data_IF_921439460211
#
_entry.id   IF_921439460211
#
_cell.length_a   1.000
_cell.length_b   1.000
_cell.length_c   1.000
_cell.angle_alpha   90.00
_cell.angle_beta   90.00
_cell.angle_gamma   90.00
#
_symmetry.space_group_name_H-M   'P 1'
#
loop_
_entity.id
_entity.type
_entity.pdbx_description
1 polymer ?
#
# COMPACT_ATOMS: atom_id res chain seq x y z
N UNK A 1 8.28 -10.13 1.43
CA UNK A 1 8.24 -8.13 1.18
C UNK A 1 9.23 -7.73 1.29
N UNK A 2 10.06 -7.70 2.81
CA UNK A 2 11.17 -7.20 3.25
C UNK A 2 12.60 -7.67 2.37
N UNK A 3 11.94 -9.06 2.20
CA UNK A 3 13.48 -9.87 1.51
C UNK A 3 13.73 -9.67 -0.02
N UNK A 4 12.26 -8.45 -0.51
CA UNK A 4 13.13 -7.83 -1.95
C UNK A 4 13.64 -6.59 -1.75
N UNK A 5 13.69 -6.20 -0.50
CA UNK A 5 14.64 -4.66 0.07
C UNK A 5 16.02 -5.21 -0.90
N UNK A 6 16.45 -4.61 -2.16
CA UNK A 6 17.76 -4.82 -2.33
C UNK A 6 18.43 -3.55 -2.82
N UNK A 7 19.78 -3.04 -2.30
CA UNK A 7 20.34 -1.73 -2.97
C UNK A 7 19.72 -1.43 -4.01
N UNK A 8 20.03 -2.17 -4.84
CA UNK A 8 19.30 -1.95 -6.56
C UNK A 8 18.19 -1.46 -7.03
N UNK A 9 16.95 -1.76 -5.83
CA UNK A 9 15.79 -1.53 -5.80
C UNK A 9 15.79 -0.06 -5.09
N UNK A 10 16.13 0.18 -4.03
CA UNK A 10 16.65 1.19 -2.96
C UNK A 10 17.50 2.28 -4.21
N UNK A 11 18.09 2.07 -5.09
CA UNK A 11 18.91 2.93 -6.14
C UNK A 11 17.83 3.27 -6.95
N UNK A 12 16.74 3.09 -7.44
CA UNK A 12 15.84 3.25 -8.12
C UNK A 12 14.89 3.67 -8.21
N UNK A 13 14.35 3.75 -6.66
CA UNK A 13 13.52 4.02 -5.92
C UNK A 13 13.66 5.23 -5.40
N UNK A 14 15.22 5.58 -4.79
CA UNK A 14 15.80 6.98 -4.11
C UNK A 14 17.06 7.26 -4.70
N UNK A 15 16.87 7.49 -5.78
CA UNK A 15 18.69 8.03 -6.68
C UNK A 15 18.92 9.35 -5.48
N UNK A 16 20.36 8.82 -5.38
CA UNK A 16 20.90 10.29 -5.00
C UNK A 16 20.86 11.40 -5.65
N UNK A 17 20.97 12.50 -5.12
CA UNK A 17 20.76 13.96 -5.31
C UNK A 17 19.31 14.59 -5.42
N UNK A 18 18.25 13.72 -5.00
CA UNK A 18 16.84 14.35 -5.41
C UNK A 18 15.92 13.94 -4.57
N UNK A 19 16.52 14.27 -2.81
CA UNK A 19 16.05 14.25 -1.68
C UNK A 19 16.04 15.53 -1.07
N UNK A 20 16.90 16.50 -1.50
CA UNK A 20 17.70 17.87 -0.66
C UNK A 20 16.14 19.31 -0.99
N UNK A 21 15.56 18.51 -0.70
CA UNK A 21 13.66 19.63 -0.25
C UNK A 21 12.71 19.42 0.09
N UNK A 22 12.24 19.71 1.37
CA UNK A 22 10.50 19.67 1.96
C UNK A 22 9.94 19.46 1.16
N UNK A 23 10.27 18.55 -0.21
CA UNK A 23 8.90 18.34 -1.14
C UNK A 23 8.92 16.95 -1.05
N UNK A 24 7.99 16.12 -0.83
CA UNK A 24 7.01 15.59 -1.25
C UNK A 24 7.46 14.54 -2.64
N UNK A 25 8.07 13.38 -2.43
CA UNK A 25 7.94 12.52 -3.67
C UNK A 25 7.34 11.15 -3.78
N UNK A 26 7.32 10.93 -4.89
CA UNK A 26 6.63 9.52 -4.96
C UNK A 26 7.42 8.96 -6.30
N UNK A 27 8.12 8.16 -6.63
CA UNK A 27 8.91 6.88 -7.57
C UNK A 27 8.45 5.65 -7.82
N UNK A 28 8.14 5.20 -8.94
CA UNK A 28 7.53 4.01 -9.35
C UNK A 28 6.46 4.22 -10.08
N UNK A 29 5.61 3.34 -9.55
CA UNK A 29 6.03 1.58 -9.78
C UNK A 29 7.34 1.00 -10.49
N UNK A 30 8.10 0.07 -9.81
CA UNK A 30 8.87 -0.67 -10.66
C UNK A 30 8.45 -1.94 -10.48
N UNK A 31 8.43 -3.23 -11.49
CA UNK A 31 8.44 -4.34 -10.87
C UNK A 31 9.57 -5.39 -10.47
N UNK A 32 9.45 -5.73 -9.26
CA UNK A 32 10.66 -5.77 -8.46
C UNK A 32 10.61 -8.06 -8.40
N UNK A 33 9.43 -8.80 -8.86
CA UNK A 33 9.25 -10.10 -9.44
C UNK A 33 8.21 -10.06 -10.41
N UNK A 34 7.78 -11.78 -10.42
CA UNK A 34 6.44 -11.57 -11.17
C UNK A 34 5.46 -11.19 -10.76
N UNK A 35 4.80 -10.63 -9.53
CA UNK A 35 3.76 -10.50 -9.14
C UNK A 35 3.86 -9.20 -7.67
N UNK A 36 5.05 -8.83 -7.63
CA UNK A 36 4.85 -7.62 -6.78
C UNK A 36 5.94 -6.30 -7.43
N UNK A 37 4.82 -5.50 -7.41
CA UNK A 37 5.47 -4.37 -7.31
C UNK A 37 5.76 -3.33 -6.39
N UNK A 38 7.17 -2.11 -6.52
CA UNK A 38 7.53 -1.40 -5.29
C UNK A 38 7.35 0.15 -6.07
N UNK A 39 6.76 0.92 -5.02
CA UNK A 39 7.15 2.08 -5.46
C UNK A 39 8.25 3.18 -4.12
N UNK A 40 8.15 4.05 -4.27
CA UNK A 40 8.89 4.93 -2.90
C UNK A 40 8.80 6.49 -2.88
N UNK A 41 8.18 6.67 -1.45
CA UNK A 41 7.90 7.93 -0.91
C UNK A 41 9.23 8.65 -0.08
N UNK A 42 9.41 9.29 -0.90
CA UNK A 42 10.41 9.79 -0.28
C UNK A 42 9.92 11.49 0.21
N UNK A 43 9.79 11.92 1.74
CA UNK A 43 9.35 12.63 2.47
C UNK A 43 10.28 13.28 3.87
N UNK A 44 11.05 14.30 3.22
CA UNK A 44 12.33 15.33 4.05
C UNK A 44 13.14 13.89 4.57
N UNK A 45 13.57 12.95 3.77
CA UNK A 45 15.23 12.31 4.12
C UNK A 45 14.30 10.95 4.72
N UNK A 46 12.88 11.47 4.92
CA UNK A 46 12.20 9.65 5.06
C UNK A 46 11.24 8.88 4.22
N UNK A 47 12.38 7.70 3.75
CA UNK A 47 12.13 6.77 2.89
C UNK A 47 10.95 6.30 3.46
N UNK A 48 9.77 5.59 2.30
CA UNK A 48 8.97 4.67 2.38
C UNK A 48 8.48 3.56 1.18
N UNK A 49 8.98 2.55 1.77
CA UNK A 49 8.93 1.71 0.42
C UNK A 49 6.89 1.18 0.59
N UNK A 50 6.34 1.21 -0.75
CA UNK A 50 5.12 0.93 -0.73
C UNK A 50 4.96 -0.58 -1.62
N UNK A 51 4.55 -1.27 -1.51
CA UNK A 51 4.99 -2.83 -2.03
C UNK A 51 2.79 -2.71 -2.53
N UNK A 52 3.17 -3.09 -3.62
CA UNK A 52 2.06 -4.06 -4.24
C UNK A 52 2.37 -5.39 -4.19
N UNK A 53 1.08 -6.44 -4.10
CA UNK A 53 1.66 -7.94 -4.02
C UNK A 53 0.40 -8.13 -4.31
N UNK A 54 0.89 -9.51 -5.43
CA UNK A 54 -0.32 -10.46 -5.91
C UNK A 54 -0.93 -10.93 -4.81
N UNK A 55 -2.07 -11.03 -4.82
CA UNK A 55 -2.91 -11.54 -3.04
C UNK A 55 -2.41 -12.87 -3.53
N UNK A 56 -2.70 -13.46 -4.44
CA UNK A 56 -2.91 -14.95 -4.60
C UNK A 56 -1.22 -15.83 -4.72
N UNK A 57 -0.37 -14.77 -4.70
CA UNK A 57 1.23 -15.24 -4.73
C UNK A 57 1.54 -14.51 -2.90
N UNK A 58 1.31 -14.38 -2.40
CA UNK A 58 1.26 -13.95 -0.90
C UNK A 58 0.56 -14.92 -0.41
N UNK A 59 -0.90 -15.33 -0.88
CA UNK A 59 -1.35 -16.25 -0.27
C UNK A 59 -0.48 -18.29 -0.73
N UNK A 60 0.38 -17.71 -0.94
CA UNK A 60 1.61 -19.28 -1.70
C UNK A 60 0.53 -20.08 -2.46
N UNK A 61 -0.10 -19.27 -3.41
CA UNK A 61 -1.34 -20.10 -4.30
C UNK A 61 -2.04 -21.06 -3.93
N UNK A 62 -2.59 -20.91 -3.04
CA UNK A 62 -3.92 -21.24 -2.01
C UNK A 62 -5.08 -20.59 -2.50
N UNK A 63 -5.83 -21.04 -3.17
CA UNK A 63 -7.26 -20.45 -3.77
C UNK A 63 -8.37 -20.68 -2.79
N UNK A 64 -8.04 -21.86 -1.94
CA UNK A 64 -9.19 -22.02 -0.64
C UNK A 64 -8.70 -21.64 -0.13
N UNK A 65 -7.39 -21.02 0.71
CA UNK A 65 -7.53 -20.37 1.53
C UNK A 65 -7.86 -18.67 1.42
N UNK A 66 -7.67 -18.00 0.10
CA UNK A 66 -8.07 -17.04 -0.28
C UNK A 66 -10.06 -17.18 -0.16
N UNK A 67 -10.73 -18.02 -0.59
CA UNK A 67 -11.93 -18.18 -0.32
C UNK A 67 -12.16 -17.90 1.28
N UNK A 68 -11.91 -19.05 1.90
CA UNK A 68 -11.97 -19.11 3.36
C UNK A 68 -11.49 -17.70 4.20
N UNK A 69 -10.65 -17.10 3.76
CA UNK A 69 -10.40 -15.50 4.01
C UNK A 69 -11.30 -14.26 3.71
N UNK A 70 -12.24 -14.52 2.66
CA UNK A 70 -13.12 -14.19 1.93
C UNK A 70 -14.00 -14.26 2.67
N UNK A 71 -14.59 -14.90 3.11
CA UNK A 71 -15.79 -15.83 3.58
C UNK A 71 -15.59 -15.19 5.37
N UNK A 72 -14.41 -14.76 5.90
CA UNK A 72 -14.15 -14.40 7.30
C UNK A 72 -14.59 -13.03 6.62
N UNK A 73 -14.22 -12.42 5.49
CA UNK A 73 -14.23 -10.57 5.63
C UNK A 73 -15.77 -10.46 5.61
N UNK A 74 -15.94 -9.18 6.02
CA UNK A 74 -17.25 -8.23 5.99
C UNK A 74 -17.65 -8.38 4.52
N UNK A 75 -18.84 -9.52 4.10
CA UNK A 75 -19.56 -9.20 2.97
C UNK A 75 -19.00 -10.64 1.79
N UNK A 76 -18.20 -11.54 2.29
CA UNK A 76 -17.77 -12.88 1.46
C UNK A 76 -17.12 -12.58 0.11
N UNK A 77 -16.48 -10.98 -0.37
CA UNK A 77 -15.95 -10.32 -1.18
C UNK A 77 -14.35 -11.43 -1.46
N UNK A 78 -14.58 -12.12 -3.27
CA UNK A 78 -13.66 -12.86 -3.25
C UNK A 78 -12.75 -11.59 -4.25
N UNK A 79 -11.48 -11.65 -3.86
CA UNK A 79 -9.97 -10.57 -4.80
C UNK A 79 -10.15 -11.06 -6.22
N UNK A 80 -10.26 -10.52 -6.96
CA UNK A 80 -10.23 -10.52 -8.42
C UNK A 80 -8.67 -11.29 -8.73
N UNK A 81 -8.24 -12.11 -9.92
CA UNK A 81 -7.09 -12.59 -10.18
C UNK A 81 -5.94 -11.30 -10.01
N UNK A 82 -6.02 -9.98 -10.60
CA UNK A 82 -5.05 -9.45 -10.77
C UNK A 82 -5.23 -8.50 -9.26
N UNK A 83 -6.18 -8.28 -8.86
CA UNK A 83 -5.76 -7.53 -7.08
C UNK A 83 -4.28 -7.36 -6.86
N UNK A 84 -3.93 -6.72 -5.81
CA UNK A 84 -2.82 -6.59 -5.06
C UNK A 84 -3.21 -6.17 -3.92
N UNK A 85 -2.47 -6.23 -2.95
CA UNK A 85 -2.16 -6.20 -1.21
C UNK A 85 -0.88 -5.14 -1.43
N UNK A 86 -1.43 -3.88 -0.54
CA UNK A 86 -0.94 -3.21 -0.47
C UNK A 86 0.08 -3.17 0.67
N UNK A 87 1.01 -3.01 0.65
CA UNK A 87 1.45 -3.02 1.91
C UNK A 87 2.81 -1.86 2.06
N UNK A 88 3.23 -0.74 3.20
CA UNK A 88 4.07 -0.03 3.04
C UNK A 88 5.15 -0.30 4.33
N UNK A 89 6.27 0.46 4.52
CA UNK A 89 7.31 0.21 5.61
C UNK A 89 8.46 1.27 5.20
N UNK A 90 9.54 1.69 6.23
CA UNK A 90 10.50 2.34 6.23
C UNK A 90 11.25 1.77 5.17
N UNK A 91 12.17 2.35 4.51
CA UNK A 91 12.95 1.48 3.90
C UNK A 91 14.11 0.84 4.24
N UNK A 92 15.12 1.83 5.59
CA UNK A 92 15.52 1.42 6.50
C UNK A 92 15.07 0.20 7.86
N UNK A 93 13.67 -0.36 7.75
CA UNK A 93 13.35 -1.21 8.16
C UNK A 93 13.91 -2.24 8.19
N UNK A 94 13.67 -3.44 9.62
CA UNK A 94 14.18 -4.83 9.94
C UNK A 94 13.30 -5.43 9.90
N UNK A 95 13.11 -6.94 9.73
CA UNK A 95 12.21 -7.92 9.73
C UNK A 95 11.24 -7.84 11.03
N UNK A 96 12.09 -7.33 12.07
CA UNK A 96 10.88 -7.37 13.52
C UNK A 96 10.35 -5.95 13.72
N UNK A 97 10.85 -5.19 13.09
CA UNK A 97 10.16 -3.40 13.21
C UNK A 97 9.37 -3.10 12.10
N UNK A 98 9.57 -3.48 10.83
CA UNK A 98 8.71 -3.10 9.90
C UNK A 98 7.73 -2.63 9.51
N UNK A 99 6.98 -3.07 10.32
CA UNK A 99 5.62 -2.96 10.59
C UNK A 99 5.03 -2.13 11.96
N UNK A 100 6.08 -2.02 12.68
CA UNK A 100 5.88 -1.39 13.79
C UNK A 100 5.58 0.11 13.78
N UNK A 101 4.45 1.03 14.07
CA UNK A 101 4.84 2.63 13.78
C UNK A 101 5.61 3.06 14.54
N UNK A 102 5.70 2.57 16.05
CA UNK A 102 6.32 2.99 17.20
C UNK A 102 7.84 3.47 17.03
N UNK A 103 8.23 2.09 16.20
CA UNK A 103 9.61 2.46 15.90
C UNK A 103 10.15 3.23 14.82
N UNK A 104 8.82 3.56 14.34
CA UNK A 104 9.18 4.76 12.75
C UNK A 104 8.14 6.05 12.58
N UNK A 105 8.64 6.55 14.09
CA UNK A 105 7.73 8.38 14.41
C UNK A 105 7.83 8.61 12.61
N UNK A 106 6.97 9.80 12.71
CA UNK A 106 7.14 10.53 11.61
C UNK A 106 8.09 12.16 12.30
N UNK A 107 8.75 12.50 11.60
CA UNK A 107 9.81 13.98 12.07
C UNK A 107 8.51 14.73 12.30
N UNK A 108 7.54 14.82 12.05
CA UNK A 108 6.23 15.44 12.91
C UNK A 108 5.28 14.97 12.72
N UNK A 109 4.34 14.69 13.47
CA UNK A 109 3.35 14.08 13.37
C UNK A 109 2.21 14.51 12.73
N UNK A 110 1.89 15.91 12.75
CA UNK A 110 1.38 16.45 11.37
C UNK A 110 1.56 15.90 9.86
N UNK A 111 2.52 15.47 9.63
CA UNK A 111 3.16 14.86 8.16
C UNK A 111 2.56 13.96 7.85
N UNK A 112 1.47 12.75 8.76
CA UNK A 112 0.42 12.00 8.37
C UNK A 112 -0.38 12.62 7.35
N UNK A 113 -1.06 13.89 6.84
CA UNK A 113 -2.00 14.19 5.82
C UNK A 113 -1.19 14.03 4.84
N UNK A 114 0.19 14.59 4.14
CA UNK A 114 0.91 14.92 3.35
C UNK A 114 1.10 13.10 3.05
N UNK A 115 1.19 12.24 3.95
CA UNK A 115 1.89 10.85 3.44
C UNK A 115 0.41 10.45 3.59
N UNK A 116 -0.40 10.43 3.75
CA UNK A 116 -1.82 9.76 3.19
C UNK A 116 -2.21 10.51 1.41
N UNK A 117 -1.74 11.68 1.09
CA UNK A 117 -1.50 12.06 0.08
C UNK A 117 -0.34 11.12 -0.70
N UNK A 118 0.54 10.90 -0.55
CA UNK A 118 1.95 10.16 -0.78
C UNK A 118 1.21 8.62 -1.22
N UNK A 119 1.07 8.29 -0.50
CA UNK A 119 0.16 6.83 -0.88
C UNK A 119 -1.29 6.88 -1.82
N UNK A 120 -1.83 7.94 -1.65
CA UNK A 120 -2.98 7.64 -3.04
C UNK A 120 -2.23 8.51 -4.48
N UNK A 121 -0.63 9.09 -4.28
CA UNK A 121 -0.43 9.44 -5.05
C UNK A 121 0.25 7.89 -5.96
N UNK A 122 0.84 6.88 -4.92
CA UNK A 122 1.84 5.57 -5.23
C UNK A 122 0.60 5.20 -6.13
N UNK A 123 -0.79 4.76 -5.07
CA UNK A 123 -1.31 3.71 -5.70
C UNK A 123 -2.25 4.04 -7.28
N UNK A 124 -2.56 5.80 -7.21
CA UNK A 124 -2.91 5.85 -8.56
C UNK A 124 -1.85 5.48 -9.80
N UNK A 125 -0.35 6.10 -9.36
CA UNK A 125 1.15 5.88 -10.22
C UNK A 125 0.84 4.28 -10.37
N UNK A 126 0.71 3.33 -9.65
CA UNK A 126 0.67 2.05 -9.64
C UNK A 126 -0.59 1.31 -10.94
N UNK A 127 -1.92 2.30 -10.56
CA UNK A 127 -2.97 1.67 -11.48
C UNK A 127 -3.11 2.05 -12.67
N UNK A 128 -2.38 3.53 -12.91
CA UNK A 128 -1.79 3.90 -14.54
C UNK A 128 -0.57 2.95 -15.19
N UNK A 129 0.39 2.39 -14.30
CA UNK A 129 1.34 1.38 -14.96
C UNK A 129 0.70 -0.05 -15.08
N UNK A 130 0.03 -0.54 -14.31
CA UNK A 130 -0.64 -1.55 -14.32
C UNK A 130 -1.91 -1.63 -14.31
N UNK A 131 -2.39 -1.31 -15.37
CA UNK A 131 -4.31 -0.78 -16.11
C UNK A 131 -5.29 -2.04 -15.56
N UNK A 132 -4.58 -3.13 -15.72
CA UNK A 132 -5.08 -4.18 -15.43
C UNK A 132 -5.53 -4.58 -13.81
N UNK A 133 -4.96 -3.91 -13.14
CA UNK A 133 -4.70 -3.80 -11.53
C UNK A 133 -5.84 -3.07 -11.45
N UNK A 134 -7.24 -3.75 -10.89
CA UNK A 134 -8.53 -3.22 -10.94
C UNK A 134 -8.65 -2.86 -8.82
N UNK A 135 -8.13 -4.01 -8.74
CA UNK A 135 -8.93 -4.35 -7.17
C UNK A 135 -7.44 -3.76 -6.01
N UNK A 136 -6.96 -3.09 -4.84
CA UNK A 136 -6.55 -2.67 -3.97
C UNK A 136 -7.12 -3.14 -2.50
N UNK A 137 -6.05 -4.06 -1.72
CA UNK A 137 -6.99 -4.34 -0.44
C UNK A 137 -5.29 -4.03 0.24
N UNK A 138 -6.01 -3.08 1.76
CA UNK A 138 -5.23 -2.99 2.82
C UNK A 138 -5.61 -3.00 3.73
N UNK A 139 -4.38 -4.48 4.80
CA UNK A 139 -4.72 -4.78 6.00
C UNK A 139 -4.12 -3.80 7.01
N UNK A 140 -5.64 -3.25 8.24
CA UNK A 140 -5.02 -2.58 8.44
C UNK A 140 -4.25 -3.02 10.29
N UNK A 141 -2.83 -3.70 10.74
CA UNK A 141 -2.65 -3.99 12.08
C UNK A 141 -2.63 -3.40 13.27
N UNK A 142 -3.88 -1.95 13.25
CA UNK A 142 -3.75 -1.16 13.93
C UNK A 142 -4.92 -0.06 13.85
N UNK A 143 -5.61 0.00 14.80
CA UNK A 143 -6.69 0.68 14.78
C UNK A 143 -6.42 2.35 14.23
N UNK A 144 -5.18 3.05 14.28
CA UNK A 144 -4.47 4.32 13.73
C UNK A 144 -4.66 3.77 12.06
N UNK A 145 -3.93 3.04 11.41
CA UNK A 145 -3.70 2.64 10.37
C UNK A 145 -5.51 2.47 9.62
N UNK A 146 -6.40 1.49 10.61
CA UNK A 146 -7.87 1.49 10.02
C UNK A 146 -8.19 2.86 9.45
N UNK A 147 -8.27 3.67 10.24
CA UNK A 147 -8.37 5.33 10.71
C UNK A 147 -7.78 5.85 9.72
N UNK A 148 -6.68 5.57 8.80
CA UNK A 148 -5.69 5.99 7.40
C UNK A 148 -6.55 5.50 6.65
N UNK A 149 -6.64 4.44 6.34
CA UNK A 149 -7.18 3.76 5.11
C UNK A 149 -8.90 4.14 4.48
N UNK A 150 -9.59 4.05 6.20
CA UNK A 150 -10.64 4.75 6.13
C UNK A 150 -10.90 6.10 5.52
N UNK A 151 -9.90 7.17 5.69
CA UNK A 151 -9.90 8.56 5.76
C UNK A 151 -9.44 8.49 3.71
N UNK A 152 -8.64 7.61 3.57
CA UNK A 152 -7.82 7.21 2.02
C UNK A 152 -9.22 7.05 1.01
N UNK A 153 -10.11 6.07 1.88
CA UNK A 153 -11.17 5.66 0.95
C UNK A 153 -12.09 6.50 0.75
N UNK A 154 -12.54 7.35 1.46
CA UNK A 154 -13.47 8.74 1.49
C UNK A 154 -12.46 9.82 0.26
N UNK A 155 -11.20 9.69 0.22
CA UNK A 155 -10.64 10.73 -0.82
C UNK A 155 -11.02 10.28 -2.41
N UNK A 156 -10.14 8.84 -2.10
CA UNK A 156 -10.88 7.96 -3.72
C UNK A 156 -12.17 8.16 -3.86
N UNK A 157 -12.73 7.64 -3.09
CA UNK A 157 -14.41 7.89 -3.69
C UNK A 157 -15.29 9.41 -4.53
N UNK A 158 -14.35 9.96 -3.68
CA UNK A 158 -14.03 11.40 -4.60
C UNK A 158 -13.33 11.79 -5.63
N UNK A 159 -13.05 11.10 -6.11
CA UNK A 159 -12.15 11.18 -7.58
C UNK A 159 -10.90 12.31 -7.61
N UNK A 160 -10.35 12.97 -5.94
CA UNK A 160 -9.72 13.68 -5.64
C UNK A 160 -8.37 14.11 -6.53
N UNK A 161 -8.00 12.81 -6.88
CA UNK A 161 -6.74 12.23 -6.95
C UNK A 161 -6.81 12.09 -9.06
N UNK A 162 -7.90 12.30 -9.77
CA UNK A 162 -8.35 11.93 -11.30
C UNK A 162 -8.80 10.52 -11.51
N UNK A 163 -8.08 9.67 -10.43
CA UNK A 163 -9.17 8.37 -10.67
C UNK A 163 -9.95 7.67 -9.54
N UNK A 164 -11.32 7.47 -9.62
CA UNK A 164 -11.89 7.28 -8.64
C UNK A 164 -12.15 5.23 -8.28
N UNK A 165 -12.06 5.06 -7.03
CA UNK A 165 -12.30 4.11 -6.54
C UNK A 165 -13.35 3.98 -5.83
N UNK A 166 -14.12 2.77 -5.77
CA UNK A 166 -14.99 2.27 -4.80
C UNK A 166 -14.82 1.52 -3.77
N UNK A 167 -15.07 2.11 -2.43
CA UNK A 167 -14.78 0.72 -1.23
C UNK A 167 -15.45 -0.61 -1.58
N UNK A 168 -14.77 -1.72 -1.73
CA UNK A 168 -15.70 -2.87 -1.85
C UNK A 168 -15.75 -3.49 -0.71
N UNK A 169 -14.89 -3.54 0.13
CA UNK A 169 -14.72 -4.20 1.50
C UNK A 169 -14.26 -3.58 2.74
N UNK A 170 -14.50 -3.66 3.72
CA UNK A 170 -13.90 -3.04 5.14
C UNK A 170 -14.00 -4.27 6.01
N UNK A 171 -12.90 -3.94 7.39
CA UNK A 171 -12.48 -4.53 8.22
C UNK A 171 -13.80 -4.71 8.94
N UNK A 172 -14.11 -5.92 9.57
CA UNK A 172 -15.11 -5.80 10.66
C UNK A 172 -14.75 -5.48 11.88
N UNK A 173 -15.59 -4.72 12.86
CA UNK A 173 -15.09 -4.35 13.87
C UNK A 173 -14.35 -4.99 15.14
N UNK A 174 -15.09 -6.27 15.58
CA UNK A 174 -14.30 -7.25 15.86
C UNK A 174 -13.31 -8.42 15.62
N UNK A 175 -13.69 -8.56 13.92
CA UNK A 175 -12.75 -9.68 13.73
C UNK A 175 -12.08 -9.29 12.74
N UNK A 176 -11.47 -8.04 12.53
CA UNK A 176 -10.36 -7.43 11.57
C UNK A 176 -10.93 -7.42 10.31
N UNK A 177 -9.49 -7.47 8.63
CA UNK A 177 -10.09 -8.08 7.80
C UNK A 177 -9.24 -6.78 6.76
N UNK A 178 -9.80 -6.52 5.75
CA UNK A 178 -9.05 -5.82 4.87
C UNK A 178 -10.25 -4.58 4.08
N UNK A 179 -9.93 -3.73 4.20
CA UNK A 179 -10.11 -2.14 3.24
C UNK A 179 -9.78 -3.02 1.50
N UNK A 180 -10.80 -3.00 0.63
CA UNK A 180 -10.58 -3.05 -0.51
C UNK A 180 -11.39 -2.20 -1.18
N UNK A 181 -10.91 -1.81 -2.09
CA UNK A 181 -10.46 -0.65 -3.34
C UNK A 181 -11.00 -1.13 -4.64
N UNK A 182 -12.05 -0.98 -5.66
CA UNK A 182 -12.12 -1.03 -6.69
C UNK A 182 -12.38 0.16 -7.58
N UNK A 183 -11.16 0.05 -8.97
CA UNK A 183 -11.36 1.10 -9.65
C UNK A 183 -12.75 1.21 -10.54
N UNK A 184 -13.07 2.42 -10.58
CA UNK A 184 -14.88 2.87 -11.50
C UNK A 184 -14.02 3.55 -12.71
#
# INVERSE_FOLDING_TARGET
>A
MIEYVSDALLAALFPPGVGEMDLLRVVGPVAVDAGTEASGIDFAGTRHLVFFADVMAYAGHDEQYIQDTAVAWNGGFVPAPQSRLVKFFRAEANQETMFYPSEWPLPDPAMIWQFSEALGMALIGHADAFPETTQYFYMPQTGKLDALYNRLARKFERGEFGVSFRCVTRPASDEGGFYGFERI
#
